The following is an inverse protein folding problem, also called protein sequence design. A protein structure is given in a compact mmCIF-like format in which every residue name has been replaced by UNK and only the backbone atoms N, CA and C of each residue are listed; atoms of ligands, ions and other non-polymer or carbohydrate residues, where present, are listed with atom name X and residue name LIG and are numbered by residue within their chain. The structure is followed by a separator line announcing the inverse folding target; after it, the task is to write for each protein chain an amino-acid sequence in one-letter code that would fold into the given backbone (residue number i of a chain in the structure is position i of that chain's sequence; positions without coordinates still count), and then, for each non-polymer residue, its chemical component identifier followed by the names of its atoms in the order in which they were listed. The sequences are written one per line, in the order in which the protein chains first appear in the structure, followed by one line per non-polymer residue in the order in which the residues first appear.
data_IF_675092205624
#
_entry.id   IF_675092205624
#
_cell.length_a   1.000
_cell.length_b   1.000
_cell.length_c   1.000
_cell.angle_alpha   90.00
_cell.angle_beta   90.00
_cell.angle_gamma   90.00
#
_symmetry.space_group_name_H-M   'P 1'
#
loop_
_entity.id
_entity.type
_entity.pdbx_description
1 polymer ?
#
# COMPACT_ATOMS: atom_id res chain seq x y z
N UNK A 1 -12.45 17.11 2.78
CA UNK A 1 -13.09 16.72 4.31
C UNK A 1 -13.29 17.48 4.87
N UNK A 2 -14.58 17.45 6.40
CA UNK A 2 -14.99 18.20 6.89
C UNK A 2 -13.88 18.09 7.96
N UNK A 3 -13.63 19.21 8.88
CA UNK A 3 -12.52 18.94 10.24
C UNK A 3 -13.28 18.50 11.32
N UNK A 4 -14.34 18.39 11.68
CA UNK A 4 -15.66 17.44 12.54
C UNK A 4 -15.23 15.82 11.98
N UNK A 5 -14.90 15.72 10.82
CA UNK A 5 -15.05 14.32 10.60
C UNK A 5 -13.83 13.81 10.62
N UNK A 6 -12.42 14.86 10.24
CA UNK A 6 -11.60 14.02 10.39
C UNK A 6 -10.86 13.78 11.85
N UNK A 7 -11.43 14.62 12.78
CA UNK A 7 -11.24 14.52 14.40
C UNK A 7 -11.92 13.13 15.09
N UNK A 8 -12.80 12.54 14.60
CA UNK A 8 -13.61 11.64 14.60
C UNK A 8 -12.96 10.06 14.21
N UNK A 9 -12.58 10.22 12.66
CA UNK A 9 -11.67 9.38 12.35
C UNK A 9 -10.56 9.10 13.05
N UNK A 10 -10.03 10.38 13.30
CA UNK A 10 -8.54 10.09 14.25
C UNK A 10 -8.71 9.66 14.86
N UNK A 11 -9.58 9.97 15.83
CA UNK A 11 -9.78 9.31 17.54
C UNK A 11 -10.08 7.90 17.86
N UNK A 12 -11.41 7.91 16.54
CA UNK A 12 -11.18 6.33 15.93
C UNK A 12 -10.52 5.27 15.78
N UNK A 13 -9.64 5.93 15.37
CA UNK A 13 -7.36 5.18 14.70
C UNK A 13 -6.95 5.23 15.97
N UNK A 14 -7.03 6.24 16.70
CA UNK A 14 -6.30 6.54 17.92
C UNK A 14 -6.39 5.45 18.95
N UNK A 15 -8.29 5.00 19.01
CA UNK A 15 -8.40 4.28 20.34
C UNK A 15 -8.12 2.59 19.92
N UNK A 16 -8.66 2.40 18.71
CA UNK A 16 -8.09 1.82 17.75
C UNK A 16 -6.59 1.02 17.59
N UNK A 17 -5.45 1.87 17.91
CA UNK A 17 -3.86 1.55 17.98
C UNK A 17 -3.73 1.13 19.37
N UNK A 18 -4.54 2.22 20.29
CA UNK A 18 -4.13 1.82 21.44
C UNK A 18 -4.62 0.60 22.18
N UNK A 19 -5.60 -0.33 20.99
CA UNK A 19 -5.96 -1.31 21.78
C UNK A 19 -5.31 -2.52 20.79
N UNK A 20 -4.73 -2.21 19.80
CA UNK A 20 -3.48 -2.95 19.40
C UNK A 20 -2.44 -2.94 19.91
N UNK A 21 -1.94 -2.28 20.13
CA UNK A 21 -0.60 -2.06 21.27
C UNK A 21 -0.79 -2.93 22.52
N UNK A 22 -1.84 -3.53 22.96
CA UNK A 22 -2.24 -4.59 24.26
C UNK A 22 -2.43 -6.01 23.61
N UNK A 23 -2.36 -6.49 21.82
CA UNK A 23 -3.02 -7.92 21.56
C UNK A 23 -1.44 -8.63 21.85
N UNK A 24 -1.75 -9.92 22.59
CA UNK A 24 -0.83 -10.90 22.37
C UNK A 24 -0.37 -11.34 21.20
N UNK A 25 0.79 -11.56 21.07
CA UNK A 25 1.33 -11.82 19.84
C UNK A 25 1.54 -13.27 19.67
N UNK A 26 1.55 -13.99 20.99
CA UNK A 26 1.60 -15.39 21.10
C UNK A 26 -0.20 -15.94 20.71
N UNK A 27 -1.26 -14.89 20.84
CA UNK A 27 -2.28 -15.00 20.50
C UNK A 27 -2.61 -15.39 19.01
N UNK A 28 -1.96 -14.09 18.47
CA UNK A 28 -1.47 -14.12 16.72
C UNK A 28 -0.71 -15.31 16.40
N UNK A 29 -0.22 -15.84 16.90
CA UNK A 29 1.23 -17.01 16.66
C UNK A 29 0.47 -18.48 16.85
N UNK A 30 -0.28 -17.96 17.92
CA UNK A 30 -1.24 -19.69 18.07
C UNK A 30 -2.63 -19.63 16.56
N UNK A 31 -3.05 -18.72 16.69
CA UNK A 31 -4.08 -18.69 15.57
C UNK A 31 -3.17 -19.22 13.88
N UNK A 32 -2.34 -18.20 13.68
CA UNK A 32 -1.57 -18.85 12.85
C UNK A 32 -0.74 -20.35 12.47
N UNK A 33 -0.47 -20.78 13.44
CA UNK A 33 0.03 -22.29 13.58
C UNK A 33 -0.74 -23.00 13.29
N UNK A 34 -1.90 -22.78 13.90
CA UNK A 34 -3.38 -23.72 14.02
C UNK A 34 -3.79 -23.61 12.12
N UNK A 35 -3.83 -22.27 11.47
CA UNK A 35 -3.91 -22.36 10.11
C UNK A 35 -2.77 -22.77 9.23
N UNK A 36 -1.81 -22.96 9.58
CA UNK A 36 -0.52 -23.40 9.05
C UNK A 36 -0.40 -22.24 7.78
N UNK A 37 0.60 -22.54 7.27
CA UNK A 37 1.43 -21.51 6.47
C UNK A 37 2.77 -22.01 5.96
N UNK A 38 3.02 -21.80 4.50
CA UNK A 38 4.51 -22.11 3.61
C UNK A 38 4.53 -21.59 2.77
N UNK A 39 5.35 -20.58 2.62
CA UNK A 39 5.30 -19.56 1.49
C UNK A 39 6.23 -20.25 0.59
N UNK A 40 5.33 -20.89 -0.74
CA UNK A 40 6.09 -21.68 -1.94
C UNK A 40 6.73 -20.97 -2.78
N UNK A 41 6.93 -19.58 -2.74
CA UNK A 41 7.54 -18.57 -3.57
C UNK A 41 7.77 -19.03 -4.96
N UNK A 42 6.10 -18.62 -5.42
CA UNK A 42 5.50 -19.01 -6.66
C UNK A 42 5.79 -17.41 -7.12
N UNK A 43 5.71 -16.64 -6.65
CA UNK A 43 5.42 -15.16 -7.24
C UNK A 43 4.16 -14.75 -7.72
N UNK A 44 3.19 -15.39 -7.35
CA UNK A 44 1.29 -15.27 -7.94
C UNK A 44 1.06 -14.00 -7.06
N UNK A 45 1.45 -13.58 -6.21
CA UNK A 45 1.42 -12.38 -5.22
C UNK A 45 2.03 -11.01 -5.91
N UNK A 46 2.80 -11.49 -6.31
CA UNK A 46 3.42 -10.09 -7.35
C UNK A 46 3.62 -9.90 -8.75
N UNK A 47 2.06 -10.81 -8.93
CA UNK A 47 1.91 -10.90 -10.61
C UNK A 47 0.55 -10.25 -10.88
N UNK A 48 0.21 -9.68 -11.79
CA UNK A 48 -1.36 -9.28 -12.05
C UNK A 48 -2.29 -10.01 -12.78
N UNK A 49 -1.66 -11.10 -13.18
CA UNK A 49 -2.55 -11.85 -14.29
C UNK A 49 -3.18 -12.90 -12.73
N UNK A 50 -2.39 -13.18 -11.69
CA UNK A 50 -3.10 -13.87 -10.73
C UNK A 50 -3.87 -13.52 -9.53
N UNK A 51 -4.09 -11.90 -10.04
CA UNK A 51 -5.07 -10.83 -9.31
C UNK A 51 -4.77 -9.65 -8.73
N UNK A 52 -5.59 -8.95 -7.48
CA UNK A 52 -4.83 -7.53 -7.54
C UNK A 52 -3.06 -7.97 -6.66
N UNK A 53 -2.29 -7.45 -7.11
CA UNK A 53 -0.82 -7.57 -6.47
C UNK A 53 -0.64 -6.12 -5.93
N UNK A 54 -1.48 -5.27 -5.57
CA UNK A 54 -1.24 -3.87 -5.32
C UNK A 54 -0.31 -4.39 -3.93
N UNK A 55 0.58 -3.03 -3.59
CA UNK A 55 1.54 -3.36 -2.38
C UNK A 55 0.89 -1.75 -1.53
N UNK A 56 0.55 -1.28 -0.73
CA UNK A 56 0.51 -0.07 -0.29
C UNK A 56 1.84 -0.17 0.75
N UNK A 57 2.71 0.89 0.48
CA UNK A 57 3.81 1.15 1.32
C UNK A 57 3.92 2.76 2.39
N UNK A 58 4.67 2.52 3.33
CA UNK A 58 4.70 3.59 4.20
C UNK A 58 6.11 4.40 3.36
N UNK A 59 6.31 5.65 3.85
CA UNK A 59 7.35 6.59 3.31
C UNK A 59 8.78 5.87 4.31
N UNK A 60 8.82 5.43 5.79
CA UNK A 60 9.65 4.59 5.94
C UNK A 60 10.05 3.46 5.19
N UNK A 61 9.08 2.57 4.66
CA UNK A 61 9.71 1.63 3.94
C UNK A 61 10.08 2.18 2.49
N UNK A 62 9.81 2.95 2.13
CA UNK A 62 10.77 3.68 0.71
C UNK A 62 11.79 3.75 1.20
N UNK A 63 12.57 4.64 2.11
CA UNK A 63 13.39 4.97 2.88
C UNK A 63 14.29 4.15 3.25
N UNK A 64 13.54 3.12 4.24
CA UNK A 64 14.35 2.03 4.10
C UNK A 64 15.03 0.46 2.25
N UNK A 65 14.36 0.72 1.53
CA UNK A 65 14.56 0.41 0.52
C UNK A 65 15.88 1.15 -0.20
N UNK A 66 15.74 2.59 -0.17
CA UNK A 66 16.51 3.26 -0.79
C UNK A 66 17.59 3.42 -0.13
N UNK A 67 17.67 3.34 1.12
CA UNK A 67 19.29 3.56 1.78
C UNK A 67 19.95 2.28 1.86
N UNK A 68 19.24 1.12 1.22
CA UNK A 68 19.75 -0.08 1.73
C UNK A 68 20.27 -0.82 -0.10
N UNK A 69 19.62 0.02 -1.04
CA UNK A 69 19.65 -0.12 -2.77
C UNK A 69 20.37 0.86 -3.33
N UNK A 70 20.38 0.90 -4.69
CA UNK A 70 20.52 2.33 -5.23
C UNK A 70 19.29 2.68 -6.17
N UNK A 71 18.50 2.43 -5.82
CA UNK A 71 17.20 2.96 -5.84
C UNK A 71 16.28 4.30 -5.92
N UNK A 72 15.57 4.87 -6.84
CA UNK A 72 15.24 6.19 -6.21
C UNK A 72 13.54 5.72 -5.71
N UNK A 73 13.11 6.83 -5.15
CA UNK A 73 11.79 6.91 -4.70
C UNK A 73 10.86 6.47 -6.31
N UNK A 74 10.98 7.16 -7.12
CA UNK A 74 10.35 6.70 -8.56
C UNK A 74 10.67 5.22 -8.89
N UNK A 75 11.79 4.66 -8.69
CA UNK A 75 11.79 3.24 -8.98
C UNK A 75 11.11 2.66 -7.57
N UNK A 76 11.13 2.72 -6.65
CA UNK A 76 10.64 1.74 -6.00
C UNK A 76 9.09 1.98 -5.70
N UNK A 77 8.41 2.90 -5.46
CA UNK A 77 7.20 3.59 -5.14
C UNK A 77 6.23 4.36 -6.38
N UNK A 78 4.80 4.33 -6.51
CA UNK A 78 4.09 5.12 -7.39
C UNK A 78 3.14 5.34 -6.34
N UNK A 79 2.29 6.89 -6.53
CA UNK A 79 0.85 7.12 -6.25
C UNK A 79 -0.07 5.90 -5.87
N UNK A 80 -0.27 5.78 -4.95
CA UNK A 80 -1.23 4.57 -4.45
C UNK A 80 -2.65 4.78 -5.55
N UNK A 81 -2.91 4.27 -6.05
CA UNK A 81 -4.30 4.88 -7.17
C UNK A 81 -5.28 3.08 -7.05
N UNK A 82 -6.47 3.51 -7.74
CA UNK A 82 -7.66 2.54 -7.87
C UNK A 82 -7.43 1.71 -9.00
N UNK A 83 -7.56 0.71 -9.18
CA UNK A 83 -7.44 -0.31 -9.93
C UNK A 83 -8.51 0.07 -11.37
N UNK A 84 -7.88 0.20 -12.62
CA UNK A 84 -9.00 0.71 -13.33
C UNK A 84 -8.97 0.49 -15.01
N UNK A 85 -9.72 0.33 -15.73
CA UNK A 85 -9.68 -0.11 -17.14
C UNK A 85 -8.42 0.47 -17.72
N UNK A 86 -8.45 2.20 -17.76
CA UNK A 86 -7.72 2.90 -18.26
C UNK A 86 -7.41 4.42 -18.06
N UNK A 87 -6.59 5.08 -17.93
CA UNK A 87 -5.95 6.38 -17.37
C UNK A 87 -7.35 7.23 -17.29
N UNK A 88 -8.02 7.35 -18.74
CA UNK A 88 -9.23 7.81 -18.90
C UNK A 88 -10.06 7.20 -17.98
N UNK A 89 -10.70 6.29 -17.14
CA UNK A 89 -11.43 5.86 -16.76
C UNK A 89 -10.82 6.75 -14.94
N UNK A 90 -9.86 6.80 -14.73
CA UNK A 90 -9.25 6.78 -13.79
C UNK A 90 -9.17 8.71 -13.27
N UNK A 91 -9.33 8.99 -13.97
CA UNK A 91 -9.31 10.88 -14.35
C UNK A 91 -10.87 10.65 -14.54
N UNK A 92 -11.93 10.18 -14.63
CA UNK A 92 -13.57 10.43 -14.60
C UNK A 92 -13.88 9.45 -13.47
N UNK A 93 -13.01 8.79 -12.51
CA UNK A 93 -13.76 8.75 -10.98
C UNK A 93 -13.00 9.82 -10.11
N UNK A 94 -11.83 9.94 -10.80
CA UNK A 94 -11.07 10.82 -9.37
C UNK A 94 -11.78 12.28 -9.56
N UNK A 95 -12.67 12.78 -10.36
CA UNK A 95 -13.23 13.71 -10.80
C UNK A 95 -14.13 13.60 -10.06
N UNK A 96 -15.25 12.56 -10.44
CA UNK A 96 -16.14 12.82 -9.86
C UNK A 96 -16.58 12.91 -8.20
N UNK A 97 -15.40 12.03 -7.68
CA UNK A 97 -14.28 11.91 -6.02
C UNK A 97 -14.21 13.35 -5.46
N UNK A 98 -14.34 13.85 -6.26
CA UNK A 98 -13.62 15.54 -6.21
C UNK A 98 -12.41 15.18 -5.64
N UNK A 99 -11.48 14.59 -6.04
CA UNK A 99 -9.89 14.36 -5.96
C UNK A 99 -9.10 15.10 -6.63
N UNK A 100 -8.99 16.03 -7.52
CA UNK A 100 -8.83 16.75 -9.16
C UNK A 100 -8.60 18.64 -8.38
N UNK A 101 -7.47 18.34 -8.24
CA UNK A 101 -7.47 20.75 -7.71
C UNK A 101 -7.84 21.08 -9.09
N UNK A 102 -7.90 22.48 -8.70
CA UNK A 102 -8.09 23.39 -10.26
C UNK A 102 -6.58 23.92 -10.61
N UNK A 103 -5.78 22.67 -10.46
CA UNK A 103 -4.07 22.99 -11.21
C UNK A 103 -4.69 21.21 -12.05
N UNK A 104 -5.20 20.93 -12.07
CA UNK A 104 -5.39 19.35 -13.02
C UNK A 104 -4.66 18.11 -11.79
N UNK A 105 -4.16 18.51 -10.98
CA UNK A 105 -3.61 17.53 -10.52
C UNK A 105 -4.03 16.10 -9.27
N UNK A 106 -4.45 15.47 -9.74
CA UNK A 106 -4.97 13.96 -8.67
C UNK A 106 -4.48 14.09 -7.82
N UNK A 107 -5.17 14.18 -6.46
CA UNK A 107 -4.60 13.61 -5.28
C UNK A 107 -5.13 12.43 -4.54
N UNK A 108 -4.12 11.90 -4.26
CA UNK A 108 -4.73 10.35 -3.36
C UNK A 108 -3.49 10.21 -2.14
N UNK A 109 -3.60 9.18 -1.21
CA UNK A 109 -3.85 8.37 -0.27
C UNK A 109 -2.79 7.86 0.25
N UNK A 110 -0.86 7.54 0.60
CA UNK A 110 0.12 7.06 0.48
C UNK A 110 0.46 6.57 -0.91
N UNK A 111 1.54 5.34 -0.82
CA UNK A 111 2.49 4.73 -1.97
C UNK A 111 2.23 3.59 -2.06
N UNK A 112 2.37 2.98 -3.41
CA UNK A 112 2.45 1.70 -3.69
C UNK A 112 3.67 1.50 -4.10
N UNK A 113 4.03 0.47 -3.86
CA UNK A 113 5.26 -0.21 -4.56
C UNK A 113 5.29 -0.54 -6.53
N UNK A 114 6.33 0.00 -7.22
CA UNK A 114 5.83 0.32 -8.89
C UNK A 114 5.70 -0.61 -9.11
N UNK A 115 4.58 -0.31 -10.13
CA UNK A 115 4.53 -1.92 -11.45
C UNK A 115 4.92 -1.25 -12.63
N UNK A 116 5.55 -2.86 -13.29
CA UNK A 116 5.54 -2.74 -14.72
C UNK A 116 4.65 -2.13 -15.51
N UNK A 117 4.97 -2.27 -17.03
CA UNK A 117 3.87 -1.53 -17.70
C UNK A 117 2.88 -2.88 -18.15
N UNK A 118 2.94 -4.30 -17.76
CA UNK A 118 2.04 -5.34 -17.52
C UNK A 118 1.26 -5.51 -16.48
N UNK A 119 1.72 -4.46 -15.39
CA UNK A 119 0.90 -4.78 -13.81
C UNK A 119 1.82 -5.47 -12.83
N UNK A 120 3.09 -6.39 -13.46
CA UNK A 120 3.65 -6.79 -12.44
C UNK A 120 4.28 -5.96 -11.34
N UNK A 121 4.95 -6.41 -9.99
CA UNK A 121 5.32 -5.89 -9.60
C UNK A 121 6.55 -5.83 -10.04
N UNK A 122 7.67 -4.55 -9.96
CA UNK A 122 8.76 -4.15 -10.40
C UNK A 122 9.69 -4.79 -9.85
N UNK A 123 10.15 -5.55 -9.01
CA UNK A 123 10.54 -5.92 -8.50
C UNK A 123 10.39 -7.87 -8.31
N UNK A 124 10.04 -8.48 -9.34
CA UNK A 124 9.26 -9.91 -9.68
C UNK A 124 10.31 -9.86 -10.42
N UNK A 125 11.81 -10.68 -10.58
CA UNK A 125 11.88 -10.83 -12.00
C UNK A 125 10.99 -11.66 -13.09
N UNK A 126 11.44 -11.56 -14.19
CA UNK A 126 11.22 -11.98 -15.16
C UNK A 126 11.06 -13.88 -15.32
N UNK A 127 10.58 -15.10 -16.10
CA UNK A 127 10.21 -16.03 -15.50
C UNK A 127 11.94 -17.18 -15.85
N UNK A 128 12.86 -16.27 -15.87
CA UNK A 128 14.36 -16.95 -15.42
C UNK A 128 14.54 -17.27 -14.87
N UNK A 129 14.01 -16.63 -13.06
CA UNK A 129 14.75 -17.10 -11.90
C UNK A 129 13.51 -17.41 -11.20
N UNK A 130 13.83 -17.98 -10.03
CA UNK A 130 13.19 -19.17 -9.20
C UNK A 130 12.00 -18.22 -8.29
N UNK A 131 11.47 -17.20 -9.35
CA UNK A 131 10.22 -16.43 -8.94
C UNK A 131 10.30 -15.71 -7.70
N UNK A 132 11.99 -15.28 -6.96
CA UNK A 132 12.43 -14.48 -6.04
C UNK A 132 12.66 -13.07 -6.26
N UNK A 133 11.59 -12.31 -5.61
CA UNK A 133 11.63 -10.76 -5.99
C UNK A 133 12.78 -10.21 -5.36
N UNK A 134 13.77 -9.29 -6.46
CA UNK A 134 14.85 -9.02 -6.49
C UNK A 134 15.19 -8.46 -5.13
N UNK A 135 14.41 -7.54 -4.29
CA UNK A 135 14.87 -7.29 -2.59
C UNK A 135 14.35 -8.07 -1.94
N UNK A 136 14.43 -9.49 -1.81
CA UNK A 136 13.58 -10.27 -1.04
C UNK A 136 13.85 -10.23 0.73
N UNK A 137 15.04 -9.54 0.82
CA UNK A 137 15.41 -9.31 2.00
C UNK A 137 15.08 -7.92 2.94
N UNK A 138 14.38 -6.96 1.58
CA UNK A 138 14.37 -5.14 1.75
C UNK A 138 12.48 -5.79 1.41
N UNK A 139 12.07 -6.11 1.93
CA UNK A 139 10.58 -6.55 1.09
C UNK A 139 9.79 -5.86 2.48
N UNK A 140 8.72 -5.27 1.89
CA UNK A 140 7.88 -4.36 2.61
C UNK A 140 7.23 -4.83 3.41
N UNK A 141 6.67 -4.84 4.90
CA UNK A 141 5.89 -5.53 5.69
C UNK A 141 4.50 -6.55 5.43
N UNK A 142 3.88 -5.27 4.07
CA UNK A 142 2.65 -6.49 3.65
C UNK A 142 3.17 -7.70 2.82
N UNK A 143 4.41 -7.30 1.86
CA UNK A 143 5.20 -8.46 1.21
C UNK A 143 5.60 -9.64 1.98
N UNK A 144 5.91 -9.22 3.64
CA UNK A 144 7.07 -9.95 4.45
C UNK A 144 5.96 -10.76 5.43
N UNK A 145 4.54 -10.16 5.18
CA UNK A 145 3.20 -11.15 6.18
C UNK A 145 2.19 -11.18 5.47
N UNK A 146 1.92 -11.49 3.79
CA UNK A 146 1.29 -11.80 3.41
C UNK A 146 1.48 -13.24 4.12
N UNK A 147 0.33 -13.86 3.38
CA UNK A 147 -1.08 -13.84 3.55
C UNK A 147 -1.92 -13.01 4.42
N UNK A 148 -1.08 -12.81 5.60
CA UNK A 148 -2.44 -12.56 6.95
C UNK A 148 -1.97 -11.56 6.94
N UNK A 149 -2.95 -10.52 7.49
CA UNK A 149 -3.47 -9.14 8.13
C UNK A 149 -4.39 -8.95 8.66
N UNK A 150 -4.30 -7.46 9.54
CA UNK A 150 -4.79 -7.28 10.60
C UNK A 150 -6.18 -6.38 10.49
N UNK A 151 -7.26 -6.72 10.72
CA UNK A 151 -8.29 -5.34 10.34
C UNK A 151 -9.37 -5.78 11.43
N UNK A 152 -9.43 -4.66 12.43
CA UNK A 152 -10.42 -4.37 13.05
C UNK A 152 -10.23 -5.32 14.17
N UNK A 153 -8.59 -5.16 14.70
CA UNK A 153 -8.02 -5.67 15.56
C UNK A 153 -7.88 -7.19 15.63
N UNK A 154 -8.49 -8.25 14.59
CA UNK A 154 -8.35 -8.75 14.17
C UNK A 154 -7.58 -9.94 13.06
N UNK A 155 -7.51 -11.06 13.08
CA UNK A 155 -6.32 -11.85 12.41
C UNK A 155 -7.54 -12.34 10.85
N UNK A 156 -6.75 -12.35 9.69
CA UNK A 156 -7.73 -12.25 8.63
C UNK A 156 -6.50 -12.83 7.57
N UNK A 157 -6.64 -13.80 6.60
CA UNK A 157 -6.64 -14.37 5.22
C UNK A 157 -6.57 -13.79 4.20
N UNK A 158 -5.74 -13.37 3.37
CA UNK A 158 -5.99 -13.44 1.66
C UNK A 158 -5.54 -14.45 1.68
N UNK A 159 -5.91 -14.96 -0.15
CA UNK A 159 -5.83 -15.95 -0.80
C UNK A 159 -4.60 -16.50 -1.24
N UNK A 160 -4.34 -17.21 -0.51
CA UNK A 160 -2.48 -17.72 -1.27
C UNK A 160 -2.62 -19.32 -0.79
N UNK A 161 -2.13 -19.94 -1.40
CA UNK A 161 -1.67 -21.59 -1.82
C UNK A 161 -1.01 -22.04 -0.72
N UNK A 162 -0.42 -21.14 -0.22
CA UNK A 162 0.40 -21.48 1.02
C UNK A 162 -0.42 -21.95 2.40
N UNK A 163 -1.65 -21.67 2.21
CA UNK A 163 -2.37 -21.81 3.69
C UNK A 163 -2.67 -22.98 3.84
N UNK A 164 -2.53 -23.89 4.96
CA UNK A 164 -2.96 -25.23 5.38
C UNK A 164 -1.47 -26.22 5.37
N UNK A 165 -0.76 -24.99 4.93
CA UNK A 165 0.76 -26.19 5.04
C UNK A 165 1.46 -26.04 6.77
N UNK A 166 2.52 -26.99 6.85
CA UNK A 166 2.94 -26.90 8.30
C UNK A 166 3.95 -25.71 8.25
N UNK A 167 3.55 -24.86 9.47
CA UNK A 167 4.80 -23.90 9.99
C UNK A 167 4.76 -24.37 11.78
N UNK A 168 5.93 -24.34 11.93
CA UNK A 168 6.67 -24.03 13.09
C UNK A 168 6.23 -23.49 14.35
N UNK A 169 6.38 -22.94 15.68
CA UNK A 169 5.58 -22.24 16.01
C UNK A 169 6.61 -21.30 16.73
N UNK A 170 7.91 -21.38 15.92
CA UNK A 170 8.69 -20.15 16.32
C UNK A 170 8.80 -19.46 15.10
N UNK A 171 8.77 -19.72 13.50
CA UNK A 171 8.19 -19.12 12.55
C UNK A 171 6.73 -18.58 12.73
N UNK A 172 5.75 -18.95 13.34
CA UNK A 172 4.57 -18.46 13.70
C UNK A 172 4.57 -17.61 14.51
N UNK A 173 5.94 -17.22 15.80
CA UNK A 173 5.70 -16.38 16.56
C UNK A 173 6.37 -15.16 15.98
N UNK A 174 7.38 -15.41 14.69
CA UNK A 174 8.46 -14.20 14.17
C UNK A 174 7.37 -13.61 12.95
N UNK A 175 6.16 -14.19 12.60
CA UNK A 175 5.10 -14.24 11.57
C UNK A 175 4.38 -13.02 12.50
N UNK A 176 3.89 -13.42 13.58
CA UNK A 176 3.14 -12.98 14.07
C UNK A 176 3.55 -11.29 15.13
N UNK A 177 4.41 -11.52 15.03
CA UNK A 177 5.36 -9.97 15.65
C UNK A 177 5.39 -8.86 14.33
N UNK A 178 5.98 -9.83 13.36
CA UNK A 178 5.78 -8.92 12.01
C UNK A 178 4.58 -8.40 11.89
N UNK A 179 3.71 -9.32 11.45
CA UNK A 179 2.25 -8.76 11.52
C UNK A 179 1.56 -7.64 11.96
N UNK A 180 1.81 -7.83 13.55
CA UNK A 180 0.98 -6.74 14.82
C UNK A 180 2.04 -5.70 14.21
N UNK A 181 3.40 -5.90 14.20
CA UNK A 181 4.37 -4.61 13.73
C UNK A 181 3.53 -3.96 12.58
N UNK A 182 3.30 -4.25 11.46
CA UNK A 182 3.01 -3.79 10.50
C UNK A 182 1.39 -3.10 10.53
N UNK A 183 0.30 -4.18 11.47
CA UNK A 183 -0.54 -3.58 11.34
C UNK A 183 -0.76 -2.30 12.57
N UNK A 184 -0.21 -1.69 13.19
CA UNK A 184 0.31 -0.58 14.59
C UNK A 184 0.74 0.08 13.72
N UNK A 185 1.85 -0.24 12.52
CA UNK A 185 2.93 1.15 11.73
C UNK A 185 1.67 1.63 10.40
N UNK A 186 1.39 1.34 10.01
CA UNK A 186 -0.84 1.52 9.28
C UNK A 186 -1.09 2.30 10.01
N UNK A 187 -1.37 1.73 10.91
CA UNK A 187 -2.46 2.95 12.14
C UNK A 187 -1.83 4.11 11.86
N UNK A 188 -0.67 4.19 12.58
CA UNK A 188 0.25 5.18 13.44
C UNK A 188 0.18 6.44 12.20
N UNK A 189 0.70 5.76 10.55
CA UNK A 189 1.14 6.40 9.50
C UNK A 189 -0.57 6.84 9.35
N UNK A 190 -1.36 6.26 9.21
CA UNK A 190 -2.97 6.48 8.97
C UNK A 190 -3.07 7.66 9.74
N UNK A 191 -3.01 7.45 10.96
CA UNK A 191 -3.27 8.61 11.75
C UNK A 191 -2.98 9.86 11.56
N UNK A 192 -1.46 10.08 11.02
CA UNK A 192 -0.55 11.07 11.10
C UNK A 192 -0.79 11.76 9.74
N UNK A 193 -1.04 10.72 8.84
CA UNK A 193 -1.45 11.35 7.65
C UNK A 193 -2.90 12.21 7.29
N UNK A 194 -4.19 11.40 7.85
CA UNK A 194 -4.79 12.47 8.61
C UNK A 194 -4.62 13.35 9.39
N UNK A 195 -3.98 13.47 10.21
CA UNK A 195 -3.57 15.05 10.73
C UNK A 195 -2.68 15.67 10.32
N UNK A 196 -1.76 15.40 9.35
CA UNK A 196 -0.66 16.23 8.62
C UNK A 196 -1.79 16.42 7.13
N UNK A 197 -2.82 16.36 7.06
CA UNK A 197 -3.44 16.11 5.80
C UNK A 197 -4.26 17.72 5.74
N UNK A 198 -4.14 18.69 4.89
CA UNK A 198 -4.76 20.04 4.63
C UNK A 198 -5.54 19.50 3.50
N UNK A 199 -6.36 19.78 3.23
CA UNK A 199 -7.66 19.81 2.18
C UNK A 199 -6.65 20.60 0.70
N UNK A 200 -7.19 20.69 -0.20
CA UNK A 200 -7.00 21.44 -1.59
C UNK A 200 -8.35 22.19 -2.11
N UNK A 201 -8.40 22.89 -2.84
CA UNK A 201 -9.17 23.45 -3.57
C UNK A 201 -9.45 22.97 -5.52
N UNK A 202 -10.78 22.38 -4.87
CA UNK A 202 -11.23 22.00 -6.63
C UNK A 202 -11.91 22.64 -7.14
N UNK A 203 -11.31 22.93 -8.53
CA UNK A 203 -11.87 23.91 -9.61
C UNK A 203 -12.60 23.16 -10.72
N UNK A 204 -13.64 23.87 -11.25
CA UNK A 204 -14.46 23.86 -12.46
C UNK A 204 -13.59 23.35 -13.96
N UNK A 205 -12.82 24.20 -13.65
CA UNK A 205 -11.64 23.41 -15.06
C UNK A 205 -10.57 22.62 -14.35
N UNK A 206 -10.24 21.93 -13.61
CA UNK A 206 -9.37 20.88 -12.69
C UNK A 206 -9.43 19.59 -14.04
N UNK A 207 -10.28 19.07 -13.97
CA UNK A 207 -10.67 17.70 -15.27
C UNK A 207 -10.26 18.16 -16.26
N UNK A 208 -10.59 19.42 -16.94
CA UNK A 208 -10.18 19.42 -18.15
C UNK A 208 -8.94 19.82 -18.33
N UNK A 209 -8.42 19.99 -17.56
CA UNK A 209 -6.46 20.51 -17.24
C UNK A 209 -5.92 18.74 -17.23
N UNK A 210 -6.75 18.18 -16.54
CA UNK A 210 -6.19 16.49 -16.25
C UNK A 210 -6.47 15.59 -17.32
N UNK A 211 -7.08 15.78 -18.25
CA UNK A 211 -7.76 15.10 -19.31
C UNK A 211 -6.55 16.03 -20.48
N UNK A 212 -6.32 16.86 -20.77
CA UNK A 212 -5.36 17.87 -21.32
C UNK A 212 -3.82 17.27 -20.99
N UNK A 213 -4.15 16.89 -20.02
CA UNK A 213 -2.57 16.26 -19.52
C UNK A 213 -2.42 15.03 -19.82
N UNK A 214 -3.29 13.99 -19.60
CA UNK A 214 -3.62 13.27 -20.02
C UNK A 214 -3.24 12.60 -21.81
N UNK A 215 -4.18 13.20 -22.56
CA UNK A 215 -3.83 13.64 -23.65
C UNK A 215 -2.38 13.92 -24.36
N UNK A 216 -1.52 14.64 -23.46
CA UNK A 216 -0.31 14.65 -23.48
C UNK A 216 0.96 13.60 -23.11
N UNK A 217 0.18 12.30 -22.60
CA UNK A 217 0.81 11.49 -22.25
C UNK A 217 1.31 11.47 -20.93
N UNK A 218 0.57 12.30 -20.06
CA UNK A 218 0.99 12.82 -18.36
C UNK A 218 -0.26 12.31 -17.60
N UNK A 219 0.04 12.12 -16.23
CA UNK A 219 -0.82 13.04 -15.40
C UNK A 219 -0.02 12.93 -13.90
N UNK A 220 -0.57 14.35 -13.46
CA UNK A 220 -0.02 14.63 -11.84
C UNK A 220 -0.73 14.37 -10.83
N UNK A 221 0.22 13.71 -10.42
CA UNK A 221 -0.18 13.64 -8.83
C UNK A 221 -0.04 14.18 -7.34
N UNK A 222 -0.37 14.60 -6.69
CA UNK A 222 -0.60 14.77 -5.40
C UNK A 222 -0.55 13.65 -4.38
N UNK A 223 0.59 12.70 -3.76
CA UNK A 223 0.36 12.22 -2.62
C UNK A 223 0.44 12.59 -1.36
N UNK A 224 -0.66 12.40 -0.76
CA UNK A 224 -0.32 12.48 0.89
C UNK A 224 -0.46 11.28 1.90
N UNK A 225 0.91 11.73 2.41
CA UNK A 225 1.31 10.81 3.46
C UNK A 225 1.45 11.33 4.74
N UNK A 226 2.17 10.77 5.93
CA UNK A 226 2.49 10.97 7.25
C UNK A 226 3.40 11.95 7.48
N UNK A 227 4.28 12.05 6.17
CA UNK A 227 5.51 13.63 6.51
C UNK A 227 4.99 14.71 5.51
N UNK A 228 3.68 14.50 4.87
CA UNK A 228 3.56 15.68 4.00
C UNK A 228 2.83 14.81 2.85
N UNK A 229 3.22 15.80 1.61
CA UNK A 229 2.49 15.76 0.46
C UNK A 229 3.92 15.95 -0.76
N UNK A 230 3.66 15.17 -1.66
CA UNK A 230 4.28 15.27 -2.66
C UNK A 230 4.01 14.65 -3.79
N UNK A 231 4.47 15.91 -4.73
CA UNK A 231 3.71 15.91 -6.57
C UNK A 231 5.08 15.35 -7.09
N UNK A 232 4.35 14.17 -8.27
CA UNK A 232 5.15 13.04 -9.33
C UNK A 232 4.20 12.99 -10.52
N UNK A 233 4.98 13.46 -11.18
CA UNK A 233 4.36 13.25 -12.95
C UNK A 233 4.61 12.01 -13.35
N UNK A 234 3.17 10.93 -13.16
CA UNK A 234 3.27 9.85 -14.59
C UNK A 234 2.99 9.68 -15.95
N UNK A 235 4.44 8.85 -16.28
CA UNK A 235 3.89 8.81 -18.22
C UNK A 235 2.95 7.94 -17.92
N UNK A 236 2.08 8.10 -19.07
CA UNK A 236 1.16 7.01 -19.15
C UNK A 236 1.42 6.58 -20.78
#
# INVERSE_FOLDING_TARGET
MNENVKEILVRELEAELDSAKKISVQEIADEIHNMGFQCLICGKCCRRDSGDNRVAITIKEIHNIENQSNLTLEEIAEPFVMETESSEEECKINAADELIDEDGNIHTFGWMLRRKDNGDCSFIPDDTTDHRCSIYKLRPLLCSTYPFYMEELRLNTSECEGIGKEIGSQESYELAELLLKRYILELEDTILTYKNYNGFETGENGQNIAESCLKQGYLSYIVHYSEGSYRIVKNI
#
